data_IF_542822528255
#
_entry.id   IF_542822528255
#
_cell.length_a   1.000
_cell.length_b   1.000
_cell.length_c   1.000
_cell.angle_alpha   90.00
_cell.angle_beta   90.00
_cell.angle_gamma   90.00
#
_symmetry.space_group_name_H-M   'P 1'
#
loop_
_entity.id
_entity.type
_entity.pdbx_description
1 polymer ?
#
# COMPACT_ATOMS: atom_id res chain seq x y z
N UNK A 1 -4.85 -2.65 -6.01
CA UNK A 1 -5.16 -3.71 -4.94
C UNK A 1 -6.78 -4.72 -5.91
N UNK A 2 -7.40 -3.90 -6.02
CA UNK A 2 -8.92 -4.24 -6.84
C UNK A 2 -8.47 -5.45 -7.79
N UNK A 3 -7.86 -5.02 -8.57
CA UNK A 3 -7.33 -6.85 -9.44
C UNK A 3 -7.54 -7.47 -8.81
N UNK A 4 -6.83 -7.70 -7.79
CA UNK A 4 -5.84 -8.60 -6.94
C UNK A 4 -7.59 -9.56 -6.07
N UNK A 5 -8.93 -8.48 -6.43
CA UNK A 5 -9.91 -8.88 -5.43
C UNK A 5 -9.81 -8.78 -3.75
N UNK A 6 -8.49 -7.48 -3.97
CA UNK A 6 -8.58 -7.40 -2.40
C UNK A 6 -9.38 -6.15 -2.03
N UNK A 7 -10.29 -5.51 -2.52
CA UNK A 7 -11.22 -4.32 -1.93
C UNK A 7 -12.70 -4.47 -2.10
N UNK A 8 -12.78 -4.05 -1.34
CA UNK A 8 -14.35 -4.36 -0.25
C UNK A 8 -15.46 -3.17 -0.80
N UNK A 9 -14.92 -2.33 -1.10
CA UNK A 9 -15.78 -0.89 -2.07
C UNK A 9 -15.71 -1.17 -3.33
N UNK A 10 -16.75 -0.82 -3.93
CA UNK A 10 -16.53 -0.88 -5.59
C UNK A 10 -16.04 0.69 -5.62
N UNK A 11 -14.66 0.70 -5.84
CA UNK A 11 -14.11 2.27 -6.29
C UNK A 11 -14.54 2.36 -7.44
N UNK A 12 -14.99 3.45 -8.06
CA UNK A 12 -14.67 3.76 -9.44
C UNK A 12 -13.52 5.01 -9.60
N UNK A 13 -12.42 4.56 -9.59
CA UNK A 13 -11.17 4.91 -9.95
C UNK A 13 -10.33 4.09 -10.31
N UNK A 14 -10.20 4.19 -11.35
CA UNK A 14 -8.39 3.15 -11.30
C UNK A 14 -7.37 4.11 -11.69
N UNK A 15 -6.03 3.33 -10.81
CA UNK A 15 -5.00 3.70 -11.03
C UNK A 15 -4.38 3.50 -12.10
N UNK A 16 -3.81 3.81 -13.48
CA UNK A 16 -3.20 3.34 -14.21
C UNK A 16 -1.68 4.66 -14.64
N UNK A 17 -0.62 3.39 -14.97
CA UNK A 17 0.69 4.48 -15.37
C UNK A 17 0.75 4.10 -16.97
N UNK A 18 1.23 5.40 -17.86
CA UNK A 18 1.30 5.57 -19.05
C UNK A 18 2.64 6.43 -19.58
N UNK A 19 3.15 5.83 -20.56
CA UNK A 19 4.18 6.71 -20.79
C UNK A 19 4.40 8.59 -20.70
N UNK A 20 2.95 9.06 -20.96
CA UNK A 20 2.89 10.48 -21.11
C UNK A 20 1.90 10.87 -19.99
N UNK A 21 1.85 11.43 -18.98
CA UNK A 21 1.10 11.82 -17.95
C UNK A 21 -0.15 12.63 -18.99
N UNK A 22 -0.76 12.12 -17.93
CA UNK A 22 -2.67 12.45 -18.40
C UNK A 22 -3.05 12.99 -17.19
N UNK A 23 -4.09 14.11 -17.30
CA UNK A 23 -4.94 14.77 -16.60
C UNK A 23 -5.99 13.87 -16.24
N UNK A 24 -6.47 13.51 -15.32
CA UNK A 24 -7.32 12.57 -14.73
C UNK A 24 -8.74 13.22 -15.26
N UNK A 25 -9.22 11.93 -15.67
CA UNK A 25 -10.66 11.85 -16.95
C UNK A 25 -11.87 10.89 -16.26
N UNK A 26 -12.83 11.44 -16.51
CA UNK A 26 -14.04 10.28 -16.24
C UNK A 26 -14.41 9.51 -17.58
N UNK A 27 -14.76 8.21 -17.70
CA UNK A 27 -15.13 7.73 -18.40
C UNK A 27 -15.78 6.65 -17.89
N UNK A 28 -17.18 6.43 -18.54
CA UNK A 28 -18.38 6.00 -18.07
C UNK A 28 -18.32 5.59 -16.56
N UNK A 29 -18.42 6.88 -15.81
CA UNK A 29 -18.51 6.23 -14.49
C UNK A 29 -17.29 6.22 -13.70
N UNK A 30 -15.91 5.87 -14.36
CA UNK A 30 -14.67 5.30 -13.99
C UNK A 30 -13.60 6.50 -14.19
N UNK A 31 -13.21 6.80 -12.81
CA UNK A 31 -12.49 7.85 -12.82
C UNK A 31 -11.25 7.33 -13.03
N UNK A 32 -10.08 7.90 -14.13
CA UNK A 32 -8.94 7.66 -14.53
C UNK A 32 -8.18 8.49 -14.11
N UNK A 33 -6.67 7.60 -13.24
CA UNK A 33 -5.50 8.33 -12.64
C UNK A 33 -4.60 8.49 -12.90
N UNK A 34 -4.22 9.37 -13.41
CA UNK A 34 -2.37 8.98 -13.95
C UNK A 34 -1.85 8.64 -12.40
N UNK A 35 -1.30 7.39 -12.76
CA UNK A 35 0.31 7.17 -11.42
C UNK A 35 1.32 6.83 -11.81
N UNK A 36 2.46 7.10 -11.75
CA UNK A 36 4.01 7.54 -11.21
C UNK A 36 4.28 6.08 -12.29
N UNK A 37 4.83 5.77 -13.59
CA UNK A 37 5.88 4.87 -13.74
C UNK A 37 6.68 5.12 -13.32
N UNK A 38 7.53 3.94 -12.62
CA UNK A 38 8.91 4.25 -11.42
C UNK A 38 10.02 3.06 -11.92
N UNK A 39 9.66 1.80 -12.56
CA UNK A 39 10.68 0.62 -12.84
C UNK A 39 9.62 -0.06 -13.80
N UNK A 40 9.70 -0.81 -14.44
CA UNK A 40 9.13 -2.05 -15.05
C UNK A 40 9.15 -3.50 -14.64
N UNK A 41 10.40 -3.77 -13.41
CA UNK A 41 10.14 -4.52 -13.04
C UNK A 41 9.03 -5.03 -11.45
N UNK A 42 8.46 -6.31 -11.96
CA UNK A 42 7.12 -6.74 -11.55
C UNK A 42 5.48 -5.94 -12.25
N UNK A 43 5.70 -5.48 -13.71
CA UNK A 43 4.80 -5.75 -14.68
C UNK A 43 4.90 -7.01 -14.88
N UNK A 44 3.35 -7.19 -14.97
CA UNK A 44 2.90 -8.87 -15.67
C UNK A 44 1.69 -8.33 -16.32
N UNK A 45 1.57 -9.26 -17.07
CA UNK A 45 0.25 -9.85 -17.99
C UNK A 45 -0.33 -10.83 -17.22
N UNK A 46 -1.55 -10.46 -16.65
CA UNK A 46 -2.20 -11.54 -15.68
C UNK A 46 -3.32 -12.27 -16.54
N UNK A 47 -3.06 -12.51 -18.20
CA UNK A 47 -3.84 -13.64 -18.88
C UNK A 47 -3.59 -13.25 -20.70
N UNK A 48 -3.17 -13.89 -21.52
CA UNK A 48 -2.84 -13.79 -22.55
C UNK A 48 -3.92 -12.78 -23.38
N UNK A 49 -5.22 -13.16 -23.02
CA UNK A 49 -6.42 -12.38 -23.70
C UNK A 49 -6.25 -10.81 -22.74
N UNK A 50 -5.86 -10.30 -21.89
CA UNK A 50 -6.25 -9.18 -21.07
C UNK A 50 -4.66 -8.10 -21.89
N UNK A 51 -5.62 -7.30 -22.49
CA UNK A 51 -4.73 -6.27 -23.44
C UNK A 51 -4.06 -5.36 -22.08
N UNK A 52 -4.52 -5.50 -20.92
CA UNK A 52 -3.90 -4.35 -19.98
C UNK A 52 -2.98 -5.45 -19.01
N UNK A 53 -1.56 -4.41 -18.74
CA UNK A 53 -0.78 -5.10 -18.28
C UNK A 53 -0.79 -4.25 -16.52
N UNK A 54 -0.74 -5.23 -15.08
CA UNK A 54 -0.79 -4.89 -14.23
C UNK A 54 0.86 -5.17 -13.32
N UNK A 55 0.63 -4.54 -12.18
CA UNK A 55 2.29 -4.84 -11.11
C UNK A 55 1.73 -5.72 -10.89
N UNK A 56 2.65 -6.86 -10.41
CA UNK A 56 1.91 -8.14 -9.42
C UNK A 56 2.10 -7.75 -7.77
N UNK A 57 1.75 -8.68 -7.26
CA UNK A 57 1.46 -8.63 -5.68
C UNK A 57 2.14 -8.21 -5.11
N UNK A 58 3.28 -8.34 -5.05
CA UNK A 58 4.12 -7.61 -3.46
C UNK A 58 4.60 -6.12 -4.58
N UNK A 59 4.74 -5.72 -5.60
CA UNK A 59 4.92 -4.68 -6.37
C UNK A 59 3.49 -3.78 -5.54
N UNK A 60 2.62 -4.20 -6.32
CA UNK A 60 1.31 -3.63 -5.68
C UNK A 60 1.62 -3.01 -4.51
N UNK A 61 1.57 -3.97 -3.52
CA UNK A 61 1.57 -4.02 -2.00
C UNK A 61 2.83 -2.78 -1.74
N UNK A 62 4.05 -2.77 -2.01
CA UNK A 62 5.03 -1.61 -2.24
C UNK A 62 4.25 -0.01 -2.71
N UNK A 63 3.81 -0.31 -3.85
CA UNK A 63 3.44 0.78 -4.25
C UNK A 63 2.18 1.85 -3.56
N UNK A 64 1.32 1.01 -2.89
CA UNK A 64 0.19 1.62 -2.09
C UNK A 64 0.87 1.99 -0.69
N UNK A 65 1.66 1.10 0.08
CA UNK A 65 2.28 1.53 1.12
C UNK A 65 3.29 3.10 0.71
N UNK A 66 3.73 3.10 -0.02
CA UNK A 66 4.92 4.12 -0.57
C UNK A 66 3.75 5.22 -0.81
N UNK A 67 2.38 5.31 -1.10
CA UNK A 67 1.48 6.54 -1.61
C UNK A 67 0.02 5.42 -1.29
N UNK A 68 0.10 5.83 -0.12
CA UNK A 68 -1.77 4.92 0.11
C UNK A 68 -2.99 5.56 -0.46
N UNK A 69 -2.73 6.67 -1.18
CA UNK A 69 -4.35 6.92 -2.09
C UNK A 69 -4.66 5.68 -3.12
N UNK A 70 -3.13 4.94 -3.19
CA UNK A 70 -3.41 4.18 -4.73
C UNK A 70 -4.08 3.25 -4.49
N UNK A 71 -4.42 2.95 -2.87
CA UNK A 71 -5.41 2.18 -2.30
C UNK A 71 -6.55 2.48 -1.81
N UNK A 72 -7.24 3.75 -1.70
CA UNK A 72 -8.41 4.60 -1.45
C UNK A 72 -7.67 5.24 -0.14
N UNK A 73 -6.52 5.15 0.85
CA UNK A 73 -6.38 5.78 1.83
C UNK A 73 -5.19 4.70 2.46
N UNK A 74 -5.08 5.21 3.61
CA UNK A 74 -4.22 4.19 4.43
C UNK A 74 -4.87 3.54 5.51
N UNK A 75 -5.57 3.68 5.74
CA UNK A 75 -7.44 2.86 6.02
C UNK A 75 -7.91 1.70 5.25
N UNK A 76 -8.02 2.07 4.13
CA UNK A 76 -8.31 0.89 3.21
C UNK A 76 -7.33 0.32 2.96
N UNK A 77 -5.65 0.89 2.54
CA UNK A 77 -4.97 0.10 2.68
C UNK A 77 -4.81 -0.70 3.76
N UNK A 78 -5.15 -0.55 5.27
CA UNK A 78 -4.69 -1.79 6.30
C UNK A 78 -6.13 -2.82 6.16
N UNK A 79 -6.76 -2.34 5.32
CA UNK A 79 -7.88 -3.48 5.55
C UNK A 79 -7.53 -4.06 4.32
N UNK A 80 -6.99 -3.89 3.32
CA UNK A 80 -6.68 -4.60 1.83
C UNK A 80 -5.50 -5.72 2.31
N UNK A 81 -4.96 -5.26 3.10
CA UNK A 81 -3.90 -6.00 3.47
C UNK A 81 -3.89 -7.06 4.68
N UNK A 82 -4.84 -6.85 5.80
CA UNK A 82 -5.94 -7.60 5.97
C UNK A 82 -6.42 -9.02 5.69
N UNK A 83 -7.05 -8.61 4.19
CA UNK A 83 -7.30 -9.84 3.82
C UNK A 83 -6.59 -10.90 2.71
N UNK A 84 -5.35 -10.26 2.67
CA UNK A 84 -4.19 -10.89 1.94
C UNK A 84 -3.97 -12.30 2.90
N UNK A 85 -3.00 -13.52 1.92
CA UNK A 85 -2.80 -13.98 2.22
C UNK A 85 -1.53 -14.51 2.45
N UNK A 86 -0.71 -15.31 2.09
CA UNK A 86 0.68 -15.13 2.10
C UNK A 86 1.43 -13.95 0.74
N UNK A 87 2.57 -13.66 1.06
CA UNK A 87 3.12 -12.71 0.13
C UNK A 87 4.57 -13.76 0.09
N UNK A 88 5.06 -13.29 -1.47
CA UNK A 88 6.74 -13.74 -2.00
C UNK A 88 7.65 -12.62 -1.38
N UNK A 89 8.25 -13.22 -0.05
CA UNK A 89 9.18 -12.19 0.57
C UNK A 89 10.41 -11.89 -0.13
N UNK A 90 11.05 -12.61 -1.04
CA UNK A 90 12.09 -12.52 -1.41
C UNK A 90 11.51 -11.42 -2.80
N UNK A 91 10.21 -11.57 -3.41
CA UNK A 91 10.10 -10.21 -4.47
C UNK A 91 9.87 -9.00 -3.80
N UNK A 92 9.73 -9.18 -2.50
CA UNK A 92 9.23 -7.34 -1.49
C UNK A 92 11.23 -7.47 -1.48
N UNK A 93 11.26 -7.95 -1.08
CA UNK A 93 13.29 -7.91 -1.04
C UNK A 93 14.14 -7.31 -2.36
N UNK A 94 13.24 -7.55 -3.41
CA UNK A 94 14.56 -7.52 -4.91
C UNK A 94 13.70 -5.96 -5.03
N UNK A 95 11.75 -5.67 -5.11
CA UNK A 95 11.77 -4.60 -4.96
C UNK A 95 11.68 -3.25 -4.43
N UNK A 96 11.78 -3.70 -3.21
CA UNK A 96 11.98 -2.30 -2.18
C UNK A 96 13.43 -1.35 -2.80
N UNK A 97 14.33 -1.84 -3.21
CA UNK A 97 15.63 -1.29 -3.93
C UNK A 97 15.15 0.26 -4.89
N UNK A 98 13.96 -0.45 -5.94
CA UNK A 98 13.49 0.45 -6.90
C UNK A 98 13.09 1.62 -6.52
N UNK A 99 12.55 1.66 -5.36
CA UNK A 99 11.73 3.18 -4.94
C UNK A 99 13.04 3.74 -4.70
N UNK A 100 14.17 3.61 -4.33
CA UNK A 100 15.20 4.53 -4.24
C UNK A 100 15.23 5.49 -3.01
N UNK A 101 14.53 5.06 -2.07
CA UNK A 101 14.52 6.04 -1.11
C UNK A 101 14.37 5.55 0.24
N UNK A 102 15.13 5.44 1.80
CA UNK A 102 14.93 4.60 2.58
C UNK A 102 13.36 5.21 3.66
N UNK A 103 12.75 5.82 2.97
CA UNK A 103 11.65 6.39 4.03
C UNK A 103 10.22 5.21 3.24
N UNK A 104 10.75 3.95 2.52
CA UNK A 104 9.62 2.91 2.00
C UNK A 104 10.25 1.68 3.29
N UNK A 105 11.84 1.71 3.23
CA UNK A 105 12.02 0.30 4.09
C UNK A 105 11.15 0.58 5.60
N UNK A 106 10.97 2.14 5.95
CA UNK A 106 10.74 2.19 7.37
C UNK A 106 9.27 1.94 7.16
N UNK A 107 8.43 2.47 6.30
CA UNK A 107 6.91 2.57 6.30
C UNK A 107 6.72 0.76 5.81
N UNK A 108 7.54 0.24 5.35
CA UNK A 108 7.01 -1.45 4.77
C UNK A 108 7.07 -2.11 6.16
N UNK A 109 8.22 -2.20 6.73
CA UNK A 109 8.71 -2.71 7.69
C UNK A 109 7.58 -2.40 9.19
N UNK A 110 6.84 -1.15 9.44
CA UNK A 110 6.28 -1.10 10.23
C UNK A 110 4.83 -1.63 9.56
N UNK A 111 4.28 -1.25 8.63
CA UNK A 111 2.82 -1.53 8.15
C UNK A 111 3.07 -3.18 8.19
N UNK A 112 4.01 -3.70 7.48
CA UNK A 112 3.74 -5.51 7.52
C UNK A 112 4.34 -6.04 8.65
N UNK A 113 5.08 -5.21 9.90
CA UNK A 113 4.75 -5.97 10.88
C UNK A 113 3.53 -6.19 11.59
N UNK A 114 2.39 -5.73 11.17
CA UNK A 114 0.93 -6.08 11.75
C UNK A 114 0.41 -7.17 11.22
N UNK A 115 0.86 -7.83 9.89
CA UNK A 115 0.47 -8.69 9.33
C UNK A 115 1.71 -9.81 9.18
N UNK A 116 2.62 -9.58 10.22
CA UNK A 116 3.64 -10.62 9.85
C UNK A 116 3.42 -12.23 9.41
N UNK A 117 2.87 -12.71 10.97
CA UNK A 117 2.33 -14.12 10.14
C UNK A 117 1.19 -14.69 9.70
N UNK A 118 0.75 -13.74 9.24
CA UNK A 118 -0.30 -13.94 8.19
C UNK A 118 0.01 -14.19 6.74
N UNK A 119 0.93 -13.13 6.64
CA UNK A 119 1.42 -13.05 5.27
C UNK A 119 3.36 -13.70 5.17
N UNK A 120 3.30 -14.49 5.93
CA UNK A 120 4.34 -15.67 6.12
C UNK A 120 5.91 -14.44 6.20
N UNK A 121 6.12 -13.81 6.86
CA UNK A 121 7.32 -12.67 6.67
C UNK A 121 8.11 -13.36 7.59
N UNK A 122 9.23 -13.40 7.52
CA UNK A 122 10.46 -13.83 8.57
C UNK A 122 10.99 -12.88 8.98
N UNK A 123 11.96 -13.37 9.81
CA UNK A 123 13.09 -11.85 10.81
C UNK A 123 13.82 -10.91 10.01
N UNK A 124 14.39 -11.64 8.88
CA UNK A 124 15.74 -11.23 7.46
C UNK A 124 14.78 -10.38 7.13
N UNK A 125 13.26 -10.13 6.71
CA UNK A 125 12.76 -9.51 5.93
C UNK A 125 12.74 -7.84 6.92
N UNK A 126 12.19 -8.05 8.06
CA UNK A 126 12.36 -6.66 9.06
C UNK A 126 13.77 -6.24 9.76
N UNK A 127 14.38 -7.45 9.61
CA UNK A 127 16.30 -6.69 9.44
C UNK A 127 16.06 -6.07 8.29
N UNK A 128 16.42 -6.45 7.01
CA UNK A 128 16.73 -5.82 5.91
C UNK A 128 15.87 -4.28 6.34
N UNK A 129 13.87 -4.22 6.50
CA UNK A 129 14.25 -2.69 6.72
C UNK A 129 14.70 -2.11 7.66
N UNK A 130 15.07 -3.01 9.20
CA UNK A 130 15.65 -1.53 9.80
C UNK A 130 17.17 -1.63 9.49
N UNK A 131 18.10 -2.20 8.92
CA UNK A 131 19.25 -1.52 8.71
C UNK A 131 19.24 -0.56 7.42
N UNK A 132 17.92 -0.56 6.83
CA UNK A 132 18.18 0.27 5.09
C UNK A 132 16.97 1.64 5.58
N UNK A 133 16.76 1.33 6.99
CA UNK A 133 15.67 2.67 7.02
C UNK A 133 16.21 3.91 7.62
N UNK A 134 15.70 5.37 7.10
CA UNK A 134 16.75 6.51 7.65
C UNK A 134 16.50 7.12 9.01
N UNK A 135 17.10 7.88 9.91
CA UNK A 135 17.28 7.97 10.95
C UNK A 135 16.25 9.03 11.35
N UNK A 136 15.82 9.68 10.79
CA UNK A 136 14.25 10.32 10.73
C UNK A 136 13.04 9.77 10.81
N UNK A 137 12.71 10.18 12.47
CA UNK A 137 10.84 9.57 12.02
C UNK A 137 9.98 10.49 10.87
N UNK A 138 9.71 9.43 10.67
CA UNK A 138 8.47 9.84 9.78
C UNK A 138 6.63 9.15 10.13
N UNK A 139 6.35 10.13 9.66
CA UNK A 139 4.50 9.78 9.76
C UNK A 139 3.78 9.16 8.29
N UNK A 140 2.85 8.11 8.71
CA UNK A 140 2.46 6.98 7.57
C UNK A 140 1.24 8.70 6.93
N UNK A 141 1.00 9.56 7.84
CA UNK A 141 0.05 10.44 7.00
C UNK A 141 0.77 11.72 6.88
N UNK A 142 0.42 12.67 5.84
CA UNK A 142 1.13 13.77 6.00
C UNK A 142 0.22 15.03 6.92
N UNK A 143 0.97 16.23 6.92
CA UNK A 143 0.51 16.87 7.97
C UNK A 143 -0.79 17.40 7.53
N UNK A 144 -1.24 17.60 6.70
CA UNK A 144 -2.63 17.66 5.49
C UNK A 144 -3.53 17.10 5.69
N UNK A 145 -3.58 15.82 6.29
CA UNK A 145 -4.60 14.80 6.89
C UNK A 145 -5.18 15.43 8.01
N UNK A 146 -4.46 16.54 8.75
CA UNK A 146 -4.80 17.14 10.28
C UNK A 146 -6.36 17.72 10.13
N UNK A 147 -7.44 17.80 8.86
CA UNK A 147 -8.19 18.45 8.74
C UNK A 147 -9.73 17.78 9.59
N UNK A 148 -9.29 16.63 9.64
CA UNK A 148 -10.88 15.90 10.04
C UNK A 148 -11.02 15.82 12.02
N UNK A 149 -11.35 16.72 12.09
CA UNK A 149 -11.61 16.69 13.64
C UNK A 149 -12.50 15.47 14.06
N UNK A 150 -11.91 14.72 14.42
CA UNK A 150 -12.91 13.87 15.53
C UNK A 150 -13.00 14.74 16.58
N UNK A 151 -14.23 14.78 16.58
CA UNK A 151 -14.85 15.46 18.14
C UNK A 151 -14.31 14.14 19.35
N UNK A 152 -13.24 14.51 19.82
CA UNK A 152 -12.90 14.06 21.22
C UNK A 152 -13.84 14.89 22.19
N UNK A 153 -15.04 13.54 22.21
CA UNK A 153 -15.85 13.69 23.93
C UNK A 153 -16.08 11.98 24.42
N UNK A 154 -14.84 11.46 25.49
CA UNK A 154 -15.75 10.94 26.01
C UNK A 154 -15.48 9.57 25.68
N UNK A 155 -14.14 9.04 25.85
CA UNK A 155 -14.19 7.65 26.04
C UNK A 155 -12.72 7.01 26.66
N UNK A 156 -12.54 7.95 27.71
CA UNK A 156 -11.54 7.48 29.13
C UNK A 156 -12.10 7.57 30.53
N UNK A 157 -12.92 6.77 30.50
CA UNK A 157 -13.42 6.80 31.55
C UNK A 157 -14.57 5.52 32.12
N UNK A 158 -13.63 4.50 32.03
CA UNK A 158 -15.18 3.25 32.80
C UNK A 158 -13.85 1.95 32.76
N UNK A 159 -13.27 2.11 34.20
CA UNK A 159 -12.52 1.00 34.86
C UNK A 159 -13.52 -0.49 35.08
N UNK A 160 -13.32 -1.41 34.25
CA UNK A 160 -14.00 -2.50 34.25
C UNK A 160 -12.94 -3.51 34.54
N UNK A 161 -13.15 -4.65 36.20
CA UNK A 161 -13.14 -5.51 36.35
C UNK A 161 -13.29 -6.41 35.73
N UNK A 162 -11.99 -7.55 35.09
CA UNK A 162 -12.87 -9.01 34.68
C UNK A 162 -13.41 -9.85 35.89
N UNK A 163 -14.24 -10.62 36.11
CA UNK A 163 -14.40 -11.98 36.73
C UNK A 163 -13.39 -12.95 35.97
#
# INVERSE_FOLDING_TARGET
MEFYGLQNQVWNRIYLSSAKRFRPFEFEFVEYMYAPDRHREGIVRPAEHVSARVTDMERTILDCIDQPDLAGGLEELVYNLELMGTVDEDRLLRSLPLYGKSVIYQKTGFILSLFKERMGLGREFFQTCGEKTGRSVRYLTDKREQGYIFPGEDCMSRSISYP
#
